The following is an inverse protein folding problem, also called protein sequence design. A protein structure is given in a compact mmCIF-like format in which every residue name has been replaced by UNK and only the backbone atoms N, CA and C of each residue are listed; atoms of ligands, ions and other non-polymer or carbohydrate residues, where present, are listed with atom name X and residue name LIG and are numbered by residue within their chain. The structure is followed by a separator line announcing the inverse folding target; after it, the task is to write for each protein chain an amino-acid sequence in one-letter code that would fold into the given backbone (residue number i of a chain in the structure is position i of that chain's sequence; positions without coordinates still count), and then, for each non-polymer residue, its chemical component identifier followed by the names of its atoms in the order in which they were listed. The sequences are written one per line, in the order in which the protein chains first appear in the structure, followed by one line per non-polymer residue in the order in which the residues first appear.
data_IF_129870088637
#
_entry.id   IF_129870088637
#
_cell.length_a   1.000
_cell.length_b   1.000
_cell.length_c   1.000
_cell.angle_alpha   90.00
_cell.angle_beta   90.00
_cell.angle_gamma   90.00
#
_symmetry.space_group_name_H-M   'P 1'
#
loop_
_entity.id
_entity.type
_entity.pdbx_description
1 polymer ?
#
# COMPACT_ATOMS: atom_id res chain seq x y z
N UNK A 1 35.50 6.92 -30.60
CA UNK A 1 35.58 6.76 -29.33
C UNK A 1 34.78 6.87 -29.08
N UNK A 2 34.16 5.47 -28.30
CA UNK A 2 32.53 5.63 -27.22
C UNK A 2 33.11 5.77 -26.28
N UNK A 3 32.90 7.28 -25.89
CA UNK A 3 33.07 7.53 -24.32
C UNK A 3 31.71 6.96 -23.78
N UNK A 4 32.41 5.76 -22.80
CA UNK A 4 31.31 4.93 -21.81
C UNK A 4 30.73 5.83 -20.55
N UNK A 5 29.80 6.93 -20.81
CA UNK A 5 29.32 7.70 -20.10
C UNK A 5 28.64 6.52 -18.98
N UNK A 6 29.22 5.90 -17.80
CA UNK A 6 28.23 4.86 -17.18
C UNK A 6 26.43 4.99 -16.64
N UNK A 7 26.06 6.26 -17.14
CA UNK A 7 24.99 6.67 -16.01
C UNK A 7 23.81 6.74 -16.70
N UNK A 8 23.61 5.85 -18.58
CA UNK A 8 22.31 5.79 -18.82
C UNK A 8 22.33 4.45 -19.85
N UNK A 9 21.47 3.59 -19.77
CA UNK A 9 21.03 2.71 -20.63
C UNK A 9 20.60 3.26 -22.10
N UNK A 10 21.35 2.45 -22.44
CA UNK A 10 22.06 3.12 -24.33
C UNK A 10 21.42 1.59 -25.01
N UNK A 11 20.65 1.73 -26.24
CA UNK A 11 20.02 1.36 -27.19
C UNK A 11 20.53 1.59 -28.64
N UNK A 12 21.89 0.59 -28.95
CA UNK A 12 22.09 1.09 -30.23
C UNK A 12 21.76 0.65 -31.44
N UNK A 13 21.38 1.68 -32.47
CA UNK A 13 21.01 1.24 -33.88
C UNK A 13 21.99 0.79 -34.93
N UNK A 14 22.35 0.02 -35.52
CA UNK A 14 22.53 -0.15 -36.49
C UNK A 14 21.76 -0.52 -37.65
N UNK A 15 22.52 0.06 -39.65
CA UNK A 15 21.76 -0.75 -40.44
C UNK A 15 22.53 -1.30 -41.38
N UNK A 16 22.71 -2.54 -41.94
CA UNK A 16 23.34 -2.81 -42.48
C UNK A 16 25.13 -3.00 -41.92
N UNK A 17 25.01 -2.99 -41.06
CA UNK A 17 26.14 -3.23 -40.10
C UNK A 17 26.70 -1.77 -39.74
N UNK A 18 26.32 -0.61 -40.06
CA UNK A 18 27.06 0.73 -40.04
C UNK A 18 25.99 1.20 -38.51
N UNK A 19 26.92 1.41 -37.67
CA UNK A 19 26.46 2.02 -36.52
C UNK A 19 25.45 3.55 -36.75
N UNK A 20 24.58 3.94 -36.30
CA UNK A 20 23.58 4.93 -36.55
C UNK A 20 23.83 6.39 -35.72
N UNK A 21 23.49 5.22 -34.62
CA UNK A 21 23.59 6.12 -33.16
C UNK A 21 23.00 5.52 -31.91
N UNK A 22 22.50 5.99 -30.64
CA UNK A 22 21.86 5.08 -29.46
C UNK A 22 21.04 6.49 -29.10
N UNK A 23 19.77 5.71 -28.92
CA UNK A 23 18.58 5.71 -27.63
C UNK A 23 18.98 5.96 -26.46
N UNK A 24 19.34 6.88 -25.75
CA UNK A 24 19.17 7.04 -24.48
C UNK A 24 18.19 6.90 -23.86
N UNK A 25 17.93 5.53 -22.98
CA UNK A 25 16.87 5.54 -22.27
C UNK A 25 17.13 6.18 -20.71
N UNK A 26 15.95 6.86 -20.33
CA UNK A 26 16.25 7.22 -18.51
C UNK A 26 14.76 7.15 -18.11
N UNK A 27 15.14 6.33 -17.05
CA UNK A 27 14.21 6.24 -16.05
C UNK A 27 12.98 7.29 -15.79
N UNK A 28 11.92 7.46 -15.72
CA UNK A 28 10.85 8.50 -15.56
C UNK A 28 10.26 8.40 -14.15
N UNK A 29 10.57 9.32 -13.66
CA UNK A 29 9.99 8.95 -12.16
C UNK A 29 8.55 9.67 -11.96
N UNK A 30 7.07 8.89 -11.37
CA UNK A 30 6.09 9.13 -11.27
C UNK A 30 6.08 10.63 -10.71
N UNK A 31 5.28 10.96 -11.29
CA UNK A 31 4.74 12.47 -10.55
C UNK A 31 4.37 12.39 -8.92
N UNK A 32 4.71 13.25 -8.04
CA UNK A 32 4.66 13.00 -6.48
C UNK A 32 5.16 12.04 -5.72
N UNK A 33 5.78 11.17 -6.43
CA UNK A 33 6.82 10.14 -5.71
C UNK A 33 7.03 10.63 -4.21
N UNK A 34 8.45 11.77 -4.77
CA UNK A 34 8.74 12.39 -3.59
C UNK A 34 8.15 12.92 -2.08
N UNK A 35 6.92 13.80 -2.83
CA UNK A 35 6.10 13.54 -1.44
C UNK A 35 5.12 12.87 -0.88
N UNK A 36 5.28 11.96 -1.65
CA UNK A 36 4.71 10.25 -1.07
C UNK A 36 5.56 9.96 0.00
N UNK A 37 6.99 9.77 -0.25
CA UNK A 37 8.23 9.43 0.49
C UNK A 37 8.37 10.00 1.70
N UNK A 38 8.04 11.35 1.60
CA UNK A 38 7.97 12.07 2.52
C UNK A 38 7.10 12.17 3.49
N UNK A 39 5.60 11.31 2.90
CA UNK A 39 4.18 11.16 3.66
C UNK A 39 4.38 10.12 4.82
N UNK A 40 5.32 9.20 4.62
CA UNK A 40 5.74 7.86 4.17
C UNK A 40 6.94 7.48 5.44
N UNK A 41 7.78 9.10 5.79
CA UNK A 41 9.16 9.09 6.02
C UNK A 41 9.00 8.59 7.44
N UNK A 42 8.25 8.07 8.50
CA UNK A 42 8.00 7.23 9.74
C UNK A 42 8.01 5.93 9.52
N UNK A 43 8.26 4.95 8.14
CA UNK A 43 8.20 4.00 8.05
C UNK A 43 9.50 3.32 7.89
N UNK A 44 9.82 2.40 7.96
CA UNK A 44 11.40 1.60 7.23
C UNK A 44 10.74 1.57 5.71
N UNK A 45 11.46 2.16 4.89
CA UNK A 45 11.43 2.49 4.04
C UNK A 45 12.72 1.07 2.99
N UNK A 46 12.42 0.56 2.02
CA UNK A 46 13.22 -0.45 0.94
C UNK A 46 13.21 -0.21 -0.88
N UNK A 47 13.87 0.61 -1.40
CA UNK A 47 13.96 0.33 -2.96
C UNK A 47 14.61 -0.87 -3.17
N UNK A 48 13.83 -2.28 -3.73
CA UNK A 48 14.43 -3.01 -4.77
C UNK A 48 14.17 -2.76 -6.29
N UNK A 49 15.35 -2.45 -6.96
CA UNK A 49 15.56 -2.00 -7.98
C UNK A 49 16.39 -3.21 -8.91
N UNK A 50 15.32 -3.58 -10.57
CA UNK A 50 16.13 -4.06 -11.04
C UNK A 50 17.49 -4.06 -11.54
N UNK A 51 17.43 -2.23 -11.75
CA UNK A 51 18.64 -1.62 -12.05
C UNK A 51 19.91 -1.69 -11.91
N UNK A 52 20.58 -1.40 -12.81
CA UNK A 52 22.11 -1.50 -12.09
C UNK A 52 21.80 -0.19 -11.00
N UNK A 53 23.50 0.08 -10.57
CA UNK A 53 23.98 1.01 -9.66
C UNK A 53 24.12 2.29 -10.41
N UNK A 54 23.97 2.49 -11.24
CA UNK A 54 23.95 4.17 -12.23
C UNK A 54 22.99 4.75 -11.43
N UNK A 55 22.03 4.24 -11.43
CA UNK A 55 20.84 5.37 -10.89
C UNK A 55 20.89 5.37 -9.11
N UNK A 56 21.90 5.06 -8.16
CA UNK A 56 22.00 5.23 -7.17
C UNK A 56 21.85 6.61 -6.76
N UNK A 57 22.78 7.27 -7.51
CA UNK A 57 22.76 9.20 -6.76
C UNK A 57 21.49 9.91 -7.08
N UNK A 58 20.96 9.24 -7.86
CA UNK A 58 19.56 10.42 -8.26
C UNK A 58 18.74 9.11 -7.12
N UNK A 59 18.63 8.42 -6.93
CA UNK A 59 17.73 7.44 -6.15
C UNK A 59 17.94 8.25 -4.46
N UNK A 60 19.31 8.28 -4.35
CA UNK A 60 19.29 8.88 -2.84
C UNK A 60 18.79 10.57 -2.96
N UNK A 61 18.90 11.10 -4.08
CA UNK A 61 18.47 12.16 -3.69
C UNK A 61 16.67 12.37 -3.49
N UNK A 62 16.26 11.20 -3.83
CA UNK A 62 14.78 10.72 -3.48
C UNK A 62 13.93 10.20 -2.30
N UNK A 63 14.69 9.64 -2.33
CA UNK A 63 14.43 8.77 -0.83
C UNK A 63 15.27 9.16 0.46
N UNK A 64 14.07 8.89 1.05
CA UNK A 64 14.81 9.73 2.71
C UNK A 64 15.85 8.97 2.92
N UNK A 65 17.32 9.42 3.67
CA UNK A 65 18.45 8.53 4.27
C UNK A 65 18.35 7.68 4.79
N UNK A 66 17.40 7.27 5.67
CA UNK A 66 17.19 6.19 6.29
C UNK A 66 16.72 5.00 5.51
N UNK A 67 16.81 5.19 3.76
CA UNK A 67 16.18 4.32 2.97
C UNK A 67 17.52 3.10 3.12
N UNK A 68 17.07 1.66 2.99
CA UNK A 68 17.73 0.58 1.99
C UNK A 68 17.59 0.80 0.34
N UNK A 69 18.27 1.29 0.03
CA UNK A 69 18.90 1.33 -1.28
C UNK A 69 19.00 0.06 -1.78
N UNK A 70 18.97 -1.16 -2.54
CA UNK A 70 19.06 -2.28 -3.29
C UNK A 70 18.94 -2.51 -4.30
N UNK A 71 19.85 -2.12 -5.52
CA UNK A 71 19.95 -2.93 -6.63
C UNK A 71 20.64 -3.78 -7.37
N UNK A 72 20.36 -3.98 -8.47
CA UNK A 72 20.58 -5.78 -9.24
C UNK A 72 19.72 -6.79 -8.95
N UNK A 73 18.18 -6.47 -8.86
CA UNK A 73 17.56 -7.28 -7.29
C UNK A 73 16.83 -7.96 -8.44
N UNK A 74 16.91 -9.45 -9.10
CA UNK A 74 15.97 -10.18 -10.10
C UNK A 74 14.40 -10.25 -8.98
N UNK A 75 13.58 -11.21 -9.72
CA UNK A 75 12.34 -11.36 -8.93
C UNK A 75 12.89 -12.48 -7.41
N UNK A 76 13.39 -13.06 -7.85
CA UNK A 76 13.94 -14.07 -6.54
C UNK A 76 14.47 -13.49 -5.55
N UNK A 77 15.52 -12.36 -5.64
CA UNK A 77 16.24 -11.50 -4.58
C UNK A 77 15.25 -10.64 -3.59
N UNK A 78 14.26 -10.31 -4.36
CA UNK A 78 13.26 -9.30 -4.13
C UNK A 78 11.91 -10.32 -3.63
N UNK A 79 12.02 -11.13 -4.09
CA UNK A 79 11.11 -12.76 -2.87
C UNK A 79 11.56 -12.94 -1.67
N UNK A 80 13.13 -13.39 -1.76
CA UNK A 80 13.77 -13.46 -0.80
C UNK A 80 14.33 -12.42 0.35
N UNK A 81 14.13 -11.35 0.01
CA UNK A 81 14.03 -10.08 0.78
C UNK A 81 13.13 -9.77 1.65
N UNK A 82 11.92 -10.12 0.73
CA UNK A 82 10.63 -9.93 1.75
C UNK A 82 10.77 -11.07 2.95
N UNK A 83 10.48 -12.21 2.57
CA UNK A 83 10.57 -13.71 3.13
C UNK A 83 11.63 -12.95 4.56
N UNK A 84 13.02 -12.58 4.14
CA UNK A 84 13.85 -12.19 5.36
C UNK A 84 13.62 -10.89 6.33
N UNK A 85 12.59 -9.95 5.73
CA UNK A 85 11.65 -8.82 6.71
C UNK A 85 10.78 -10.17 7.13
N UNK A 86 10.09 -10.96 7.11
CA UNK A 86 8.91 -11.41 7.57
C UNK A 86 9.46 -12.21 8.38
N UNK A 87 10.56 -12.72 8.03
CA UNK A 87 11.05 -14.11 9.60
C UNK A 87 11.49 -13.01 10.56
N UNK A 88 12.12 -11.65 10.45
CA UNK A 88 12.48 -10.89 11.29
C UNK A 88 11.33 -10.02 12.54
N UNK A 89 10.13 -10.42 11.51
CA UNK A 89 8.82 -10.37 12.54
C UNK A 89 8.35 -8.62 12.24
N UNK A 90 8.97 -8.45 10.36
CA UNK A 90 8.10 -7.32 10.09
C UNK A 90 6.69 -7.23 9.05
N UNK A 91 6.00 -6.92 9.34
CA UNK A 91 4.72 -6.21 8.94
C UNK A 91 5.18 -5.82 7.26
N UNK A 92 5.11 -6.16 5.79
CA UNK A 92 5.70 -5.68 4.74
C UNK A 92 4.51 -5.78 3.84
N UNK A 93 4.53 -4.71 3.32
CA UNK A 93 3.88 -4.01 2.19
C UNK A 93 4.64 -3.76 0.92
N UNK A 94 4.32 -5.18 0.15
CA UNK A 94 5.28 -4.76 -1.67
C UNK A 94 3.95 -4.00 -2.24
N UNK A 95 5.23 -2.89 -3.23
CA UNK A 95 4.33 -1.83 -4.33
C UNK A 95 5.51 -2.26 -5.23
N UNK A 96 4.57 -2.42 -6.51
CA UNK A 96 5.66 -2.95 -7.41
C UNK A 96 4.94 -2.61 -8.98
N UNK A 97 5.29 -3.55 -9.90
CA UNK A 97 4.66 -3.20 -11.46
C UNK A 97 3.85 -4.37 -11.82
N UNK A 98 3.87 -5.80 -10.99
CA UNK A 98 2.96 -6.73 -10.99
C UNK A 98 3.39 -7.88 -11.77
N UNK A 99 4.12 -7.74 -12.73
CA UNK A 99 4.80 -8.56 -13.51
C UNK A 99 6.08 -8.97 -13.50
N UNK A 100 6.77 -8.45 -13.05
CA UNK A 100 8.07 -8.96 -12.46
C UNK A 100 8.25 -9.34 -11.36
N UNK A 101 7.16 -8.34 -10.46
CA UNK A 101 7.02 -8.39 -8.97
C UNK A 101 6.22 -9.58 -8.35
N UNK A 102 5.31 -10.41 -9.20
CA UNK A 102 4.49 -10.82 -8.52
C UNK A 102 4.71 -12.18 -7.46
N UNK A 103 5.58 -12.65 -7.39
CA UNK A 103 5.94 -13.17 -6.37
C UNK A 103 6.52 -12.53 -5.13
N UNK A 104 7.05 -11.11 -5.49
CA UNK A 104 7.34 -10.67 -4.00
C UNK A 104 5.52 -10.24 -3.46
N UNK A 105 4.83 -9.57 -4.78
CA UNK A 105 4.24 -9.08 -4.04
C UNK A 105 2.67 -9.88 -3.56
N UNK A 106 3.14 -11.29 -3.69
CA UNK A 106 2.02 -12.24 -3.19
C UNK A 106 2.98 -12.87 -2.21
N UNK A 107 3.89 -12.72 -1.24
CA UNK A 107 4.69 -12.97 -0.50
C UNK A 107 4.05 -12.27 0.70
N UNK A 108 4.35 -10.69 0.29
CA UNK A 108 4.39 -9.70 1.30
C UNK A 108 2.68 -10.11 1.89
N UNK A 109 2.76 -9.32 3.24
CA UNK A 109 1.28 -8.91 3.85
C UNK A 109 0.81 -8.45 3.55
N UNK A 110 1.09 -7.33 2.40
CA UNK A 110 -0.46 -6.24 1.59
C UNK A 110 0.75 -6.22 0.63
N UNK A 111 -0.08 -6.43 -0.64
CA UNK A 111 1.08 -6.75 -2.14
C UNK A 111 0.07 -5.59 -3.09
N UNK A 112 0.46 -4.30 -3.42
CA UNK A 112 -0.04 -3.32 -4.24
C UNK A 112 0.45 -3.31 -5.59
N UNK A 113 0.19 -4.13 -6.71
CA UNK A 113 0.32 -3.50 -7.69
C UNK A 113 0.02 -1.73 -8.57
N UNK A 114 0.57 -1.52 -9.00
CA UNK A 114 0.60 0.03 -9.37
C UNK A 114 0.87 -0.04 -11.24
N UNK A 115 -0.26 -0.69 -12.09
CA UNK A 115 -0.42 -0.21 -13.45
C UNK A 115 -1.09 1.05 -14.13
N UNK A 116 -0.54 1.41 -15.34
CA UNK A 116 -1.36 2.81 -15.90
C UNK A 116 -2.20 1.45 -16.58
N UNK A 117 -2.40 0.69 -17.27
CA UNK A 117 -3.44 -0.56 -17.90
C UNK A 117 -3.78 -1.78 -17.06
N UNK A 118 -4.77 -1.25 -16.89
CA UNK A 118 -5.67 -2.05 -15.74
C UNK A 118 -6.56 -3.48 -16.72
N UNK A 119 -6.46 -3.30 -17.83
CA UNK A 119 -7.19 -3.83 -18.98
C UNK A 119 -7.20 -5.71 -19.00
N UNK A 120 -5.45 -5.80 -19.05
CA UNK A 120 -5.16 -7.06 -19.16
C UNK A 120 -4.28 -7.78 -17.99
N UNK A 121 -4.83 -7.17 -16.88
CA UNK A 121 -3.87 -7.44 -15.71
C UNK A 121 -4.24 -8.11 -14.63
N UNK A 122 -3.76 -9.72 -14.56
CA UNK A 122 -4.40 -10.45 -13.24
C UNK A 122 -2.97 -10.99 -12.42
N UNK A 123 -2.82 -9.62 -12.09
CA UNK A 123 -1.80 -9.64 -10.62
C UNK A 123 -1.93 -10.21 -9.26
N UNK A 124 -1.03 -11.62 -9.07
CA UNK A 124 -1.27 -11.78 -7.71
C UNK A 124 -1.08 -10.82 -6.53
N UNK A 125 -1.34 -9.78 -6.35
CA UNK A 125 -1.96 -8.99 -5.07
C UNK A 125 -2.96 -8.66 -4.79
N UNK A 126 -3.30 -7.83 -3.55
CA UNK A 126 -4.25 -7.39 -2.99
C UNK A 126 -5.05 -6.52 -2.89
N UNK A 127 -3.93 -5.31 -3.85
CA UNK A 127 -4.68 -4.08 -4.66
C UNK A 127 -3.88 -3.92 -5.72
N UNK A 128 -4.41 -3.01 -6.53
CA UNK A 128 -4.34 -3.02 -7.71
C UNK A 128 -4.81 -1.07 -7.60
N UNK A 129 -3.40 -0.15 -7.94
CA UNK A 129 -3.64 0.84 -7.84
C UNK A 129 -3.21 1.66 -9.19
N UNK A 130 -4.14 2.50 -9.91
CA UNK A 130 -3.42 3.31 -10.98
C UNK A 130 -2.15 4.26 -10.70
N UNK A 131 -1.50 3.83 -11.54
CA UNK A 131 0.37 5.05 -11.26
C UNK A 131 0.00 6.50 -11.48
N UNK A 132 -1.30 7.00 -11.79
CA UNK A 132 -1.80 8.49 -11.44
C UNK A 132 -1.92 8.60 -10.00
N UNK A 133 -2.71 7.66 -9.00
CA UNK A 133 -3.14 7.87 -8.13
C UNK A 133 -1.91 7.35 -6.40
N UNK A 134 -0.36 6.99 -7.32
CA UNK A 134 0.20 6.87 -6.32
C UNK A 134 0.66 7.51 -5.37
N UNK A 135 0.53 9.01 -5.35
CA UNK A 135 0.63 10.00 -4.51
C UNK A 135 0.05 9.83 -3.64
N UNK A 136 -1.70 9.78 -3.68
CA UNK A 136 -2.60 9.32 -2.69
C UNK A 136 -2.55 8.14 -1.72
N UNK A 137 -1.79 7.01 -2.27
CA UNK A 137 -1.08 5.81 -1.70
C UNK A 137 -1.52 6.14 0.24
N UNK A 138 -0.85 7.34 0.62
CA UNK A 138 -0.82 7.79 2.05
C UNK A 138 -2.07 7.83 2.88
N UNK A 139 -2.90 8.60 1.86
CA UNK A 139 -4.50 8.83 2.08
C UNK A 139 -5.24 7.74 2.13
N UNK A 140 -5.11 6.45 1.66
CA UNK A 140 -5.32 5.24 1.53
C UNK A 140 -5.12 4.53 2.69
N UNK A 141 -3.84 4.49 2.92
CA UNK A 141 -3.80 3.86 4.39
C UNK A 141 -3.77 4.58 5.68
N UNK A 142 -4.45 6.29 5.33
CA UNK A 142 -4.87 6.47 6.36
C UNK A 142 -6.40 6.11 6.62
N UNK A 143 -7.12 6.11 5.33
CA UNK A 143 -8.38 5.38 5.45
C UNK A 143 -8.87 4.34 6.08
N UNK A 144 -7.95 3.14 5.16
CA UNK A 144 -7.77 1.95 6.03
C UNK A 144 -7.56 1.79 7.75
N UNK A 145 -6.35 2.25 7.95
CA UNK A 145 -6.44 2.82 9.33
C UNK A 145 -7.85 3.35 10.33
N UNK A 146 -8.04 4.52 9.90
CA UNK A 146 -9.49 4.72 10.49
C UNK A 146 -10.62 3.26 10.42
N UNK A 147 -10.98 2.78 8.92
CA UNK A 147 -11.70 2.40 9.01
C UNK A 147 -11.44 0.79 10.07
N UNK A 148 -10.58 0.54 10.19
CA UNK A 148 -10.24 -0.71 11.50
C UNK A 148 -10.11 -0.14 12.84
N UNK A 149 -10.48 0.93 12.65
CA UNK A 149 -10.24 1.81 14.09
C UNK A 149 -12.24 1.68 14.47
N UNK A 150 -13.19 2.11 13.17
CA UNK A 150 -14.28 2.05 13.50
C UNK A 150 -14.79 0.32 13.17
N UNK A 151 -14.21 -0.33 12.74
CA UNK A 151 -14.65 -1.62 12.91
C UNK A 151 -14.24 -2.08 14.61
N UNK A 152 -12.86 -1.86 15.63
CA UNK A 152 -12.91 -2.14 16.34
C UNK A 152 -14.10 -1.55 17.39
N UNK A 153 -13.66 -0.15 17.31
CA UNK A 153 -15.00 0.53 17.94
C UNK A 153 -16.20 -0.28 18.00
N UNK A 154 -17.16 -0.67 16.30
CA UNK A 154 -18.28 -1.59 16.70
C UNK A 154 -18.42 -2.58 17.65
N UNK A 155 -17.59 -3.53 17.38
CA UNK A 155 -17.23 -4.67 18.21
C UNK A 155 -16.98 -4.43 19.67
N UNK A 156 -16.82 -2.73 20.48
CA UNK A 156 -16.47 -2.80 21.77
C UNK A 156 -17.80 -2.54 21.89
N UNK A 157 -18.77 -1.61 21.09
CA UNK A 157 -20.12 -1.79 21.72
C UNK A 157 -21.02 -2.48 21.47
N UNK A 158 -20.99 -3.49 20.66
CA UNK A 158 -21.63 -4.82 20.36
C UNK A 158 -20.92 -5.83 21.62
N UNK A 159 -19.69 -5.67 22.06
CA UNK A 159 -19.87 -6.34 23.83
C UNK A 159 -20.56 -5.86 24.22
N UNK A 160 -20.12 -4.73 24.84
CA UNK A 160 -20.96 -3.61 26.02
C UNK A 160 -22.80 -4.48 26.11
N UNK A 161 -23.40 -4.12 24.81
CA UNK A 161 -24.64 -4.60 24.94
C UNK A 161 -25.19 -6.12 25.36
N UNK A 162 -23.90 -7.06 24.86
CA UNK A 162 -23.93 -8.37 25.33
C UNK A 162 -23.59 -8.23 26.61
N UNK A 163 -22.75 -7.79 27.55
CA UNK A 163 -22.35 -7.43 28.94
C UNK A 163 -23.86 -7.19 29.48
N UNK A 164 -24.04 -5.88 29.19
CA UNK A 164 -25.80 -5.62 29.49
C UNK A 164 -26.76 -6.43 30.03
N UNK A 165 -26.67 -7.27 28.50
CA UNK A 165 -27.68 -8.57 28.28
C UNK A 165 -27.76 -9.22 29.33
N UNK A 166 -26.16 -10.08 29.50
CA UNK A 166 -25.92 -11.02 30.42
C UNK A 166 -26.38 -10.47 31.57
N UNK A 167 -25.84 -9.61 31.80
CA UNK A 167 -26.02 -9.03 33.54
C UNK A 167 -28.19 -9.17 33.84
N UNK A 168 -28.52 -8.62 32.80
CA UNK A 168 -29.83 -8.60 33.15
C UNK A 168 -30.72 -10.68 33.37
N UNK A 169 -29.97 -10.99 32.58
CA UNK A 169 -30.62 -12.36 32.79
C UNK A 169 -29.79 -13.20 33.60
N UNK A 170 -28.39 -12.89 34.20
CA UNK A 170 -28.39 -13.78 35.54
C UNK A 170 -29.16 -13.24 36.70
N UNK A 171 -29.11 -11.64 36.45
CA UNK A 171 -30.26 -11.32 37.64
C UNK A 171 -31.34 -11.60 38.04
N UNK A 172 -32.16 -11.90 36.59
CA UNK A 172 -33.53 -12.81 36.67
C UNK A 172 -34.17 -11.87 35.96
N UNK A 173 -33.79 -10.59 35.96
CA UNK A 173 -34.72 -9.47 35.33
C UNK A 173 -34.61 -9.74 33.51
N UNK A 174 -34.51 -10.76 32.93
CA UNK A 174 -34.50 -10.45 31.64
C UNK A 174 -36.25 -11.23 31.33
N UNK A 175 -36.69 -10.37 30.74
CA UNK A 175 -37.89 -10.46 30.54
C UNK A 175 -38.39 -10.43 29.05
N UNK A 176 -39.22 -11.20 28.38
CA UNK A 176 -39.56 -11.30 26.76
C UNK A 176 -39.69 -10.17 26.25
N UNK A 177 -40.19 -8.87 26.94
CA UNK A 177 -40.43 -7.30 26.91
C UNK A 177 -38.60 -6.32 26.43
N UNK A 178 -38.02 -6.84 27.63
CA UNK A 178 -36.39 -6.43 27.55
C UNK A 178 -35.89 -7.13 26.18
N UNK A 179 -35.78 -8.63 26.32
CA UNK A 179 -35.29 -8.92 25.13
C UNK A 179 -35.35 -8.58 23.97
N UNK A 180 -36.72 -8.09 23.96
CA UNK A 180 -37.55 -7.41 22.39
C UNK A 180 -36.37 -5.91 22.41
N UNK A 181 -35.83 -4.98 23.13
CA UNK A 181 -35.95 -4.12 23.58
C UNK A 181 -34.30 -3.65 22.67
N UNK A 182 -33.78 -4.49 23.90
CA UNK A 182 -32.22 -4.94 23.57
C UNK A 182 -31.55 -5.55 22.40
N UNK A 183 -32.60 -6.05 21.81
CA UNK A 183 -31.64 -6.97 20.50
C UNK A 183 -31.61 -5.90 19.39
N UNK A 184 -33.26 -5.33 19.00
CA UNK A 184 -32.98 -4.31 17.99
C UNK A 184 -32.08 -3.12 18.02
N UNK A 185 -32.17 -2.51 19.15
CA UNK A 185 -31.50 -1.21 19.95
C UNK A 185 -29.87 -1.34 19.76
N UNK A 186 -29.85 -2.96 20.04
CA UNK A 186 -28.19 -2.88 19.79
C UNK A 186 -27.55 -2.70 18.21
N UNK A 187 -28.47 -3.63 17.41
CA UNK A 187 -28.31 -3.05 16.04
C UNK A 187 -28.25 -1.79 15.50
N UNK A 188 -29.59 -1.23 15.84
CA UNK A 188 -29.85 -0.05 15.26
C UNK A 188 -28.43 1.01 15.89
N UNK A 189 -27.52 0.64 16.99
CA UNK A 189 -26.87 1.83 17.68
C UNK A 189 -25.69 1.58 16.89
N UNK A 190 -25.43 -0.22 16.13
CA UNK A 190 -24.12 0.06 15.81
C UNK A 190 -24.39 0.40 14.17
N UNK A 191 -25.48 0.22 13.50
CA UNK A 191 -25.31 0.79 12.26
C UNK A 191 -25.21 1.95 11.83
N UNK A 192 -26.33 2.54 12.90
CA UNK A 192 -26.14 4.60 13.29
C UNK A 192 -24.38 5.16 13.33
N UNK A 193 -23.79 4.31 14.36
CA UNK A 193 -22.49 4.38 14.86
C UNK A 193 -21.64 4.78 13.14
N UNK A 194 -21.80 2.99 12.96
CA UNK A 194 -21.20 2.83 11.83
C UNK A 194 -21.13 3.94 10.30
N UNK A 195 -22.49 4.03 10.33
CA UNK A 195 -22.95 4.96 9.36
C UNK A 195 -22.52 6.66 9.60
N UNK A 196 -22.40 7.00 10.74
CA UNK A 196 -22.08 8.36 10.96
C UNK A 196 -20.78 8.22 11.37
N UNK A 197 -20.01 7.51 11.66
CA UNK A 197 -18.23 7.31 11.62
C UNK A 197 -18.22 7.59 9.88
N UNK A 198 -18.14 6.41 9.16
CA UNK A 198 -17.94 6.37 7.58
C UNK A 198 -18.85 7.87 6.66
N UNK A 199 -19.32 8.18 7.01
CA UNK A 199 -19.80 9.80 6.57
C UNK A 199 -18.44 10.74 6.90
N UNK A 200 -18.36 11.36 8.30
CA UNK A 200 -17.35 11.63 9.05
C UNK A 200 -15.97 11.71 8.32
N UNK A 201 -15.91 10.44 8.26
CA UNK A 201 -14.21 9.88 7.55
C UNK A 201 -14.16 10.29 6.28
N UNK A 202 -15.65 9.80 5.11
CA UNK A 202 -15.33 10.10 4.07
C UNK A 202 -15.46 11.46 3.56
N UNK A 203 -16.06 12.45 4.25
CA UNK A 203 -16.17 13.80 4.32
C UNK A 203 -14.62 14.66 4.66
N UNK A 204 -14.39 13.94 5.13
CA UNK A 204 -12.78 15.04 5.60
C UNK A 204 -11.51 13.95 4.09
N UNK A 205 -11.91 12.73 3.84
CA UNK A 205 -11.10 12.32 2.66
C UNK A 205 -11.45 13.32 1.36
N UNK A 206 -12.84 13.63 1.03
CA UNK A 206 -13.03 14.27 -0.15
C UNK A 206 -12.88 15.79 -0.32
N UNK A 207 -12.45 16.39 0.76
CA UNK A 207 -11.78 17.70 1.01
C UNK A 207 -10.86 17.97 -0.29
N UNK A 208 -10.75 18.57 -1.35
CA UNK A 208 -9.45 19.09 -2.03
C UNK A 208 -8.49 19.79 -0.86
N UNK A 209 -7.46 19.30 -0.62
CA UNK A 209 -6.15 19.96 0.30
C UNK A 209 -6.02 20.98 -1.01
N UNK A 210 -6.58 22.18 -0.27
CA UNK A 210 -6.06 23.27 -1.27
C UNK A 210 -4.54 23.59 -0.98
#
# INVERSE_FOLDING_TARGET
EITTDVQSTRVYASIDGIPKGYFAIGSRQRPGLSELLQKLGKKSLALLSGDNTGDRERMSAIFPQETELRFNQGPQEKLDYIRQQQDNGRHVMMIGDGLNDSGALKQSHVGVAVTDDTGFFTPSCDAILQGSQLPALSEFLQLARQASTIVKLCFIISFLYNVVGLSFAISGHLTPLVAAILMPASSITVVSFTSAAVWFVSRNFQRPRK
#
